data_IF_010276273971
#
_entry.id   IF_010276273971
#
_cell.length_a   1.000
_cell.length_b   1.000
_cell.length_c   1.000
_cell.angle_alpha   90.00
_cell.angle_beta   90.00
_cell.angle_gamma   90.00
#
_symmetry.space_group_name_H-M   'P 1'
#
loop_
_entity.id
_entity.type
_entity.pdbx_description
1 polymer ?
#
# COMPACT_ATOMS: atom_id res chain seq x y z
N UNK A 1 -20.69 9.27 1.71
CA UNK A 1 -19.96 8.24 1.05
C UNK A 1 -19.49 7.45 2.10
N UNK A 2 -20.00 5.92 1.92
CA UNK A 2 -20.44 4.99 2.59
C UNK A 2 -18.56 4.49 3.04
N UNK A 3 -18.22 4.56 4.68
CA UNK A 3 -17.31 4.43 5.41
C UNK A 3 -17.25 2.72 5.13
N UNK A 4 -18.09 1.85 4.71
CA UNK A 4 -17.65 0.40 4.48
C UNK A 4 -16.99 0.53 2.88
N UNK A 5 -17.44 1.71 1.83
CA UNK A 5 -16.40 1.97 1.11
C UNK A 5 -15.33 1.97 1.08
N UNK A 6 -15.35 3.28 1.92
CA UNK A 6 -13.64 3.47 2.23
C UNK A 6 -12.86 2.96 2.87
N UNK A 7 -13.07 1.73 3.91
CA UNK A 7 -12.41 0.60 4.80
C UNK A 7 -12.25 -0.53 3.46
N UNK A 8 -12.59 -0.85 2.66
CA UNK A 8 -12.21 -1.17 1.29
C UNK A 8 -11.26 -0.51 0.73
N UNK A 9 -11.34 1.04 -0.16
CA UNK A 9 -10.35 1.65 -0.74
C UNK A 9 -9.22 1.54 -0.35
N UNK A 10 -9.61 2.59 0.76
CA UNK A 10 -7.59 2.71 1.10
C UNK A 10 -7.05 1.89 1.75
N UNK A 11 -7.19 0.57 1.84
CA UNK A 11 -6.39 -0.47 2.30
C UNK A 11 -6.13 -0.97 1.46
N UNK A 12 -6.52 -0.96 -0.04
CA UNK A 12 -6.00 -1.59 -1.19
C UNK A 12 -5.61 -0.90 -2.61
N UNK A 13 -5.92 0.67 -2.15
CA UNK A 13 -4.99 1.87 -2.40
C UNK A 13 -3.60 1.40 -2.05
N UNK A 14 -3.70 1.26 -0.84
CA UNK A 14 -2.11 1.77 -0.23
C UNK A 14 -1.27 0.23 -0.47
N UNK A 15 -2.03 -0.80 -0.83
CA UNK A 15 -1.06 -2.60 -1.07
C UNK A 15 -0.78 -1.91 -2.66
N UNK A 16 -1.77 -1.89 -3.49
CA UNK A 16 -1.70 -1.40 -4.62
C UNK A 16 -0.31 -0.51 -4.88
N UNK A 17 0.05 0.63 -3.87
CA UNK A 17 1.30 1.30 -3.64
C UNK A 17 2.14 0.54 -3.76
N UNK A 18 2.26 0.24 -2.40
CA UNK A 18 3.42 -0.47 -2.38
C UNK A 18 4.04 -1.78 -3.31
N UNK A 19 2.61 -2.33 -3.93
CA UNK A 19 3.22 -3.84 -4.99
C UNK A 19 4.08 -2.77 -6.01
N UNK A 20 3.92 -1.67 -6.60
CA UNK A 20 3.73 -0.96 -7.21
C UNK A 20 5.68 -0.23 -6.83
N UNK A 21 6.06 0.10 -5.91
CA UNK A 21 7.15 0.45 -5.18
C UNK A 21 8.64 -0.79 -5.04
N UNK A 22 8.14 -1.97 -5.24
CA UNK A 22 9.31 -2.95 -4.79
C UNK A 22 8.87 -3.77 -6.06
N UNK A 23 8.00 -4.62 -6.74
CA UNK A 23 8.09 -5.23 -7.58
C UNK A 23 6.35 -5.47 -8.12
N UNK A 24 6.71 -5.45 -9.77
CA UNK A 24 5.57 -5.24 -10.76
C UNK A 24 4.66 -6.59 -10.80
N UNK A 25 5.28 -7.58 -10.08
CA UNK A 25 3.97 -8.92 -10.26
C UNK A 25 2.69 -8.46 -9.50
N UNK A 26 2.43 -7.36 -9.35
CA UNK A 26 0.92 -7.03 -9.54
C UNK A 26 -0.19 -8.18 -8.28
N UNK A 27 0.91 -9.09 -7.75
CA UNK A 27 0.26 -9.86 -6.48
C UNK A 27 -0.11 -8.95 -5.36
N UNK A 28 -1.02 -8.48 -5.44
CA UNK A 28 -1.92 -7.75 -3.73
C UNK A 28 -2.02 -9.28 -2.89
N UNK A 29 -1.22 -9.11 -2.16
CA UNK A 29 -1.38 -9.88 -0.73
C UNK A 29 -2.97 -9.77 -0.12
N UNK A 30 -3.60 -11.18 -0.13
CA UNK A 30 -4.79 -11.48 0.28
C UNK A 30 -5.01 -11.15 1.63
N UNK A 31 -5.32 -9.61 2.30
CA UNK A 31 -5.33 -9.16 3.36
C UNK A 31 -6.41 -9.50 4.55
N UNK A 32 -7.50 -10.16 3.76
CA UNK A 32 -8.22 -10.86 4.72
C UNK A 32 -9.28 -9.67 5.04
N UNK A 33 -9.36 -8.08 4.53
CA UNK A 33 -9.84 -7.18 4.54
C UNK A 33 -11.39 -7.02 5.53
N UNK A 34 -12.50 -7.99 5.07
CA UNK A 34 -13.71 -8.24 5.40
C UNK A 34 -13.79 -9.25 6.54
N UNK A 35 -12.77 -9.83 7.00
CA UNK A 35 -12.19 -10.65 8.54
C UNK A 35 -11.89 -9.62 9.38
N UNK A 36 -10.94 -8.93 8.92
CA UNK A 36 -10.21 -7.75 9.71
C UNK A 36 -11.49 -6.57 10.41
N UNK A 37 -12.16 -6.18 9.29
CA UNK A 37 -13.34 -5.13 9.65
C UNK A 37 -14.40 -5.90 10.55
N UNK A 38 -14.82 -7.23 10.46
CA UNK A 38 -16.12 -7.77 11.57
C UNK A 38 -15.40 -8.01 12.63
N UNK A 39 -13.72 -8.20 12.75
CA UNK A 39 -13.41 -8.59 14.17
C UNK A 39 -12.83 -7.00 15.11
N UNK A 40 -13.29 -6.20 13.92
CA UNK A 40 -13.06 -4.59 14.59
C UNK A 40 -11.48 -4.22 14.60
N UNK A 41 -10.29 -5.10 13.42
CA UNK A 41 -9.25 -5.00 13.80
C UNK A 41 -8.52 -4.38 11.79
N UNK A 42 -9.40 -3.87 11.14
CA UNK A 42 -9.14 -3.36 10.02
C UNK A 42 -7.89 -1.80 10.39
N UNK A 43 -6.79 -1.80 10.18
CA UNK A 43 -5.88 -1.00 10.14
C UNK A 43 -6.66 -0.08 9.27
N UNK A 44 -6.22 1.63 9.97
CA UNK A 44 -6.21 2.82 9.19
C UNK A 44 -5.24 2.75 7.85
N UNK A 45 -4.60 1.91 8.18
CA UNK A 45 -2.91 2.19 7.17
C UNK A 45 -1.84 1.19 7.74
N UNK A 46 -1.52 -0.02 6.73
CA UNK A 46 -0.93 -0.69 6.52
C UNK A 46 0.34 0.10 6.87
N UNK A 47 1.56 -0.59 7.49
CA UNK A 47 3.19 -0.18 7.20
C UNK A 47 3.45 -0.77 5.86
N UNK A 48 4.49 0.38 5.76
CA UNK A 48 4.92 -0.29 4.21
C UNK A 48 6.55 -0.36 4.34
N UNK A 49 7.02 -1.48 3.90
CA UNK A 49 8.62 -2.12 4.00
C UNK A 49 9.21 -1.18 4.10
N UNK A 50 10.65 -1.16 4.86
CA UNK A 50 11.47 -0.29 4.98
C UNK A 50 12.59 0.12 3.90
N UNK A 51 13.10 -1.50 3.31
CA UNK A 51 13.72 -1.69 2.25
C UNK A 51 13.05 -1.36 0.59
N UNK A 52 12.01 -1.83 0.55
CA UNK A 52 11.24 -1.73 -0.33
C UNK A 52 11.01 0.05 -0.84
N UNK A 53 10.36 0.77 0.45
CA UNK A 53 10.52 2.21 0.04
C UNK A 53 11.66 2.91 -0.47
N UNK A 54 12.62 2.44 0.51
CA UNK A 54 14.14 3.02 -0.06
C UNK A 54 14.88 2.67 -1.01
N UNK A 55 14.69 1.38 -1.64
CA UNK A 55 14.85 0.89 -2.59
C UNK A 55 14.23 1.66 -4.07
N UNK A 56 12.60 1.88 -3.79
CA UNK A 56 12.21 2.80 -4.63
C UNK A 56 12.85 4.07 -5.18
N UNK A 57 12.91 4.62 -3.79
CA UNK A 57 13.67 6.24 -3.99
C UNK A 57 14.94 6.10 -4.77
N UNK A 58 15.93 5.42 -4.69
CA UNK A 58 16.63 5.01 -5.12
C UNK A 58 17.18 4.81 -6.45
N UNK A 59 15.56 4.15 -7.04
CA UNK A 59 15.41 3.86 -8.40
C UNK A 59 15.07 5.59 -8.94
N UNK A 60 13.85 5.80 -7.91
CA UNK A 60 13.39 7.62 -8.57
C UNK A 60 14.49 8.55 -8.56
N UNK A 61 15.51 8.48 -7.60
CA UNK A 61 16.60 9.63 -7.33
C UNK A 61 17.82 9.15 -8.63
N UNK A 62 17.91 8.13 -9.23
CA UNK A 62 18.44 7.77 -10.43
C UNK A 62 18.40 8.11 -11.78
N UNK A 63 16.79 7.85 -11.54
CA UNK A 63 15.64 8.48 -12.58
C UNK A 63 15.91 9.84 -13.06
N UNK A 64 16.29 10.73 -11.94
CA UNK A 64 16.15 12.11 -12.21
C UNK A 64 14.79 12.49 -11.58
N UNK A 65 13.87 11.37 -10.97
CA UNK A 65 12.84 11.55 -10.67
C UNK A 65 12.54 12.05 -8.85
N UNK A 66 13.41 13.05 -8.39
CA UNK A 66 13.10 13.26 -6.90
C UNK A 66 11.85 13.00 -6.67
N UNK A 67 11.13 11.73 -5.76
CA UNK A 67 9.71 12.32 -5.49
C UNK A 67 9.95 13.71 -3.99
N UNK A 68 9.25 14.81 -4.63
CA UNK A 68 9.05 15.70 -4.04
C UNK A 68 7.82 15.81 -3.19
N UNK A 69 7.49 15.35 -2.12
CA UNK A 69 6.50 15.90 -1.13
C UNK A 69 6.76 17.67 -1.08
#
# INVERSE_FOLDING_TARGET
MNADILDHIFPTLQKCMECTLGSNEYKLPHVGKARLRREVKLPTSFECDRETYTGALAILKKAGRPFLF
#
